data_IF_941303324679
#
_entry.id   IF_941303324679
#
_cell.length_a   1.000
_cell.length_b   1.000
_cell.length_c   1.000
_cell.angle_alpha   90.00
_cell.angle_beta   90.00
_cell.angle_gamma   90.00
#
_symmetry.space_group_name_H-M   'P 1'
#
loop_
_entity.id
_entity.type
_entity.pdbx_description
1 polymer ?
#
# COMPACT_ATOMS: atom_id res chain seq x y z
N UNK A 1 5.05 39.82 -66.18
CA UNK A 1 4.53 38.72 -65.08
C UNK A 1 5.81 38.18 -64.95
N UNK A 2 6.48 38.60 -63.75
CA UNK A 2 7.22 37.41 -63.43
C UNK A 2 7.10 36.50 -62.37
N UNK A 3 6.91 34.93 -62.48
CA UNK A 3 6.35 34.48 -61.45
C UNK A 3 7.59 34.07 -60.47
N UNK A 4 7.68 33.83 -58.97
CA UNK A 4 8.27 33.82 -58.23
C UNK A 4 8.15 32.20 -57.91
N UNK A 5 8.54 31.31 -58.14
CA UNK A 5 8.73 29.92 -56.91
C UNK A 5 8.99 30.23 -55.81
N UNK A 6 8.31 29.83 -54.52
CA UNK A 6 8.84 29.89 -53.44
C UNK A 6 9.25 28.02 -52.80
N UNK A 7 10.55 28.00 -52.75
CA UNK A 7 10.23 26.60 -51.86
C UNK A 7 10.11 26.50 -50.57
N UNK A 8 9.27 25.95 -49.68
CA UNK A 8 9.00 25.36 -48.17
C UNK A 8 10.26 24.45 -48.17
N UNK A 9 11.20 24.63 -47.05
CA UNK A 9 11.52 23.27 -46.15
C UNK A 9 10.91 23.08 -44.92
N UNK A 10 10.44 22.31 -44.33
CA UNK A 10 9.85 21.52 -43.55
C UNK A 10 11.28 21.03 -42.41
N UNK A 11 11.54 21.68 -41.46
CA UNK A 11 12.69 20.93 -40.24
C UNK A 11 12.02 20.64 -39.16
N UNK A 12 12.31 19.37 -39.20
CA UNK A 12 11.30 18.56 -37.84
C UNK A 12 12.57 18.64 -36.51
N UNK A 13 12.21 19.18 -35.58
CA UNK A 13 12.63 19.04 -34.36
C UNK A 13 12.36 17.82 -33.25
N UNK A 14 12.90 16.79 -33.27
CA UNK A 14 12.57 15.63 -32.36
C UNK A 14 13.22 15.72 -30.76
N UNK A 15 13.04 14.99 -30.18
CA UNK A 15 13.89 14.51 -29.28
C UNK A 15 13.68 12.92 -28.48
N UNK A 16 14.65 12.53 -28.53
CA UNK A 16 14.64 10.96 -28.33
C UNK A 16 15.56 10.79 -27.16
N UNK A 17 15.80 11.41 -26.42
CA UNK A 17 16.63 11.44 -25.23
C UNK A 17 15.71 11.38 -23.93
N UNK A 18 15.91 10.06 -23.29
CA UNK A 18 15.01 9.97 -22.23
C UNK A 18 15.41 11.23 -21.09
N UNK A 19 14.88 11.16 -19.90
CA UNK A 19 14.90 11.76 -18.93
C UNK A 19 15.76 10.69 -18.09
N UNK A 20 16.80 11.46 -17.13
CA UNK A 20 17.77 10.67 -16.62
C UNK A 20 17.45 11.12 -14.94
N UNK A 21 17.02 10.11 -14.17
CA UNK A 21 17.05 9.43 -12.58
C UNK A 21 18.57 8.98 -11.95
N UNK A 22 18.72 9.63 -11.33
CA UNK A 22 19.79 9.27 -10.35
C UNK A 22 19.53 8.78 -8.97
N UNK A 23 20.53 7.95 -8.35
CA UNK A 23 20.36 8.15 -6.65
C UNK A 23 19.03 6.74 -6.70
N UNK A 24 18.78 6.17 -5.36
CA UNK A 24 18.11 5.54 -4.56
C UNK A 24 17.17 5.92 -3.89
N UNK A 25 16.10 5.53 -3.82
CA UNK A 25 14.64 6.05 -2.88
C UNK A 25 14.99 4.71 -1.92
N UNK A 26 15.02 5.61 -0.57
CA UNK A 26 15.55 4.33 0.55
C UNK A 26 13.90 3.71 1.40
N UNK A 27 14.30 2.49 1.22
CA UNK A 27 12.89 1.80 1.88
C UNK A 27 12.16 1.80 2.98
N UNK A 28 11.19 2.28 3.21
CA UNK A 28 10.33 2.89 3.72
C UNK A 28 9.81 1.69 5.10
N UNK A 29 9.81 1.87 6.37
CA UNK A 29 8.89 1.44 7.14
C UNK A 29 7.62 2.15 7.78
N UNK A 30 6.70 1.30 7.71
CA UNK A 30 4.77 2.11 8.02
C UNK A 30 5.00 1.03 9.00
N UNK A 31 4.27 1.25 10.27
CA UNK A 31 3.10 0.63 10.78
C UNK A 31 1.88 0.61 10.54
N UNK A 32 1.16 -0.85 9.97
CA UNK A 32 -0.05 -0.85 9.25
C UNK A 32 -0.43 -2.37 9.23
N UNK A 33 -1.84 -2.44 8.92
CA UNK A 33 -2.24 -3.99 8.62
C UNK A 33 -3.03 -4.22 6.86
N UNK A 34 -2.79 -2.77 6.10
CA UNK A 34 -3.52 -3.03 4.32
C UNK A 34 -2.44 -2.33 3.95
N UNK A 35 -2.54 -2.30 2.63
CA UNK A 35 -1.74 -1.51 1.60
C UNK A 35 -2.45 0.00 1.55
N UNK A 36 -3.53 0.49 2.18
CA UNK A 36 -3.89 1.95 2.00
C UNK A 36 -3.26 2.35 3.60
N UNK A 37 -2.23 1.73 4.31
CA UNK A 37 -1.87 2.40 5.23
C UNK A 37 0.04 3.03 4.89
N UNK A 38 -0.08 2.61 3.35
CA UNK A 38 1.31 3.54 2.73
C UNK A 38 1.20 4.80 2.96
N UNK A 39 1.88 5.25 2.73
CA UNK A 39 2.08 7.03 2.16
C UNK A 39 1.51 6.77 0.63
N UNK A 40 0.97 8.12 0.39
CA UNK A 40 0.72 8.75 -1.03
C UNK A 40 1.93 8.53 -1.90
N UNK A 41 1.08 8.13 -2.99
CA UNK A 41 2.29 8.45 -4.42
C UNK A 41 2.70 9.85 -4.20
N UNK A 42 3.53 10.30 -4.83
CA UNK A 42 3.86 11.76 -5.02
C UNK A 42 4.08 12.09 -6.42
N UNK A 43 3.70 13.03 -6.70
CA UNK A 43 3.10 13.51 -8.46
C UNK A 43 4.13 14.63 -8.97
N UNK A 44 4.94 15.02 -8.11
CA UNK A 44 5.68 16.04 -8.57
C UNK A 44 7.64 15.46 -8.56
N UNK A 45 7.98 16.79 -9.31
CA UNK A 45 9.24 16.29 -9.63
C UNK A 45 10.01 16.94 -8.28
N UNK A 46 9.49 17.71 -7.53
CA UNK A 46 10.25 18.44 -6.43
C UNK A 46 10.41 16.96 -5.18
N UNK A 47 8.91 16.81 -5.09
CA UNK A 47 8.57 15.80 -4.04
C UNK A 47 9.77 14.56 -4.08
N UNK A 48 9.47 13.97 -5.57
CA UNK A 48 10.22 12.55 -5.61
C UNK A 48 11.77 12.66 -5.59
N UNK A 49 12.40 13.95 -5.97
CA UNK A 49 13.49 14.18 -5.47
C UNK A 49 13.73 14.10 -4.18
N UNK A 50 13.02 14.61 -3.03
CA UNK A 50 13.08 14.80 -1.81
C UNK A 50 13.17 13.37 -1.06
N UNK A 51 12.70 12.39 -2.26
CA UNK A 51 12.65 11.00 -1.69
C UNK A 51 14.02 10.70 -1.53
N UNK A 52 15.03 10.83 -2.41
CA UNK A 52 16.57 10.84 -2.38
C UNK A 52 17.12 10.76 -3.88
N UNK A 53 16.26 10.71 -4.68
CA UNK A 53 16.53 11.05 -6.40
C UNK A 53 16.87 12.24 -7.04
N UNK A 54 17.89 12.46 -8.19
CA UNK A 54 17.99 13.51 -9.08
C UNK A 54 17.58 13.21 -10.02
N UNK A 55 16.47 13.92 -10.76
CA UNK A 55 15.84 13.90 -12.53
C UNK A 55 16.57 14.86 -12.91
N UNK A 56 16.40 14.66 -14.13
CA UNK A 56 16.99 15.95 -15.08
C UNK A 56 17.01 15.58 -16.56
N UNK A 57 17.14 16.39 -17.30
CA UNK A 57 16.41 16.21 -18.70
C UNK A 57 16.95 17.00 -19.91
N UNK A 58 17.61 16.70 -21.12
CA UNK A 58 18.60 17.74 -21.63
C UNK A 58 17.60 18.87 -22.66
N UNK A 59 16.21 18.29 -22.48
CA UNK A 59 15.49 19.17 -23.30
C UNK A 59 14.39 19.65 -22.47
N UNK A 60 13.47 19.06 -21.76
CA UNK A 60 12.67 18.81 -20.65
C UNK A 60 13.00 19.78 -19.93
N UNK A 61 12.38 20.87 -19.46
CA UNK A 61 12.40 21.64 -17.89
C UNK A 61 11.73 20.67 -16.81
N UNK A 62 12.66 20.41 -15.84
CA UNK A 62 11.85 19.97 -14.46
C UNK A 62 10.33 20.35 -14.12
N UNK A 63 9.60 21.24 -14.58
CA UNK A 63 8.48 21.64 -14.71
C UNK A 63 7.73 21.28 -15.82
N UNK A 64 7.75 20.66 -16.48
CA UNK A 64 7.35 20.30 -17.54
C UNK A 64 7.60 18.58 -17.68
N UNK A 65 8.39 18.22 -16.97
CA UNK A 65 7.99 16.59 -16.37
C UNK A 65 7.04 16.04 -15.90
N UNK A 66 6.32 14.65 -16.31
CA UNK A 66 5.33 14.31 -15.67
C UNK A 66 6.02 13.03 -15.00
N UNK A 67 5.39 13.13 -13.75
CA UNK A 67 5.57 11.83 -12.53
C UNK A 67 4.15 11.05 -12.37
N UNK A 68 4.13 9.87 -12.87
CA UNK A 68 3.02 8.89 -12.46
C UNK A 68 3.73 7.69 -11.66
N UNK A 69 3.11 6.73 -10.86
CA UNK A 69 3.20 6.26 -10.31
C UNK A 69 2.63 4.21 -10.23
N UNK A 70 3.06 3.54 -10.39
CA UNK A 70 1.91 2.33 -10.39
C UNK A 70 2.99 1.15 -8.78
N UNK A 71 1.47 1.05 -8.44
CA UNK A 71 2.00 0.05 -6.90
C UNK A 71 1.35 -1.24 -7.19
N UNK A 72 2.99 -2.16 -6.85
CA UNK A 72 2.53 -3.57 -6.59
C UNK A 72 2.56 -3.90 -5.09
N UNK A 73 2.14 -4.78 -4.36
CA UNK A 73 2.21 -5.60 -3.13
C UNK A 73 1.86 -7.04 -2.70
N UNK A 74 2.89 -7.26 -2.19
CA UNK A 74 3.10 -8.65 -1.86
C UNK A 74 3.14 -8.97 -0.24
N UNK A 75 2.56 -10.64 0.21
CA UNK A 75 2.25 -10.67 1.66
C UNK A 75 1.40 -10.34 2.42
N UNK A 76 1.04 -10.38 3.20
CA UNK A 76 0.03 -10.31 3.87
C UNK A 76 -0.10 -9.40 5.83
N UNK A 77 1.20 -10.01 6.08
CA UNK A 77 1.67 -9.37 7.60
C UNK A 77 3.25 -10.04 7.53
N UNK A 78 4.06 -9.04 7.35
CA UNK A 78 4.53 -7.97 6.67
C UNK A 78 4.46 -8.29 5.21
N UNK A 79 3.80 -6.79 4.80
CA UNK A 79 3.02 -6.53 3.41
C UNK A 79 4.66 -5.76 2.98
N UNK A 80 5.09 -6.35 1.39
CA UNK A 80 6.38 -5.39 0.40
C UNK A 80 4.91 -4.64 -0.16
N UNK A 81 5.24 -3.47 -0.47
CA UNK A 81 4.84 -2.58 -1.16
C UNK A 81 6.01 -2.20 -2.31
N UNK A 82 5.67 -2.35 -3.36
CA UNK A 82 6.80 -1.71 -4.22
C UNK A 82 5.96 -0.72 -5.35
N UNK A 83 6.18 0.60 -5.35
CA UNK A 83 5.91 1.58 -6.04
C UNK A 83 6.60 2.00 -6.72
N UNK A 84 6.24 2.08 -8.38
CA UNK A 84 7.35 2.50 -9.69
C UNK A 84 7.14 3.90 -9.99
N UNK A 85 7.47 4.24 -9.62
CA UNK A 85 7.94 6.39 -10.40
C UNK A 85 7.78 6.50 -12.18
N UNK A 86 7.03 6.46 -12.99
CA UNK A 86 7.61 6.70 -14.15
C UNK A 86 7.54 8.28 -14.48
N UNK A 87 8.74 8.99 -14.80
CA UNK A 87 9.41 10.26 -15.30
C UNK A 87 9.34 10.19 -16.88
N UNK A 88 8.07 11.16 -17.50
CA UNK A 88 7.86 11.24 -18.91
C UNK A 88 8.41 12.75 -19.24
N UNK A 89 9.05 13.35 -20.55
CA UNK A 89 9.03 14.05 -20.66
C UNK A 89 8.06 14.78 -21.79
N UNK A 90 8.41 15.57 -21.92
CA UNK A 90 7.52 16.27 -23.26
C UNK A 90 7.20 15.40 -24.58
N UNK A 91 8.17 14.69 -25.21
CA UNK A 91 8.32 14.10 -26.40
C UNK A 91 7.80 12.56 -25.91
N UNK A 92 7.45 12.26 -25.31
CA UNK A 92 7.02 10.79 -24.36
C UNK A 92 8.13 10.10 -24.37
N UNK A 93 9.76 10.11 -24.02
CA UNK A 93 10.66 9.54 -23.75
C UNK A 93 10.28 9.33 -21.97
N UNK A 94 10.55 8.56 -21.54
CA UNK A 94 10.33 7.46 -19.97
C UNK A 94 11.78 7.09 -19.58
N UNK A 95 11.63 7.65 -17.86
CA UNK A 95 12.74 6.29 -17.16
C UNK A 95 11.49 6.24 -15.75
N UNK A 96 12.07 5.12 -15.48
CA UNK A 96 11.56 4.36 -14.19
C UNK A 96 12.57 5.01 -12.98
N UNK A 97 12.01 4.53 -11.42
CA UNK A 97 12.60 4.17 -10.28
C UNK A 97 11.65 3.97 -9.30
N UNK A 98 12.08 2.84 -8.49
CA UNK A 98 11.54 1.99 -7.47
C UNK A 98 11.44 2.45 -6.08
N UNK A 99 10.34 2.54 -5.26
CA UNK A 99 10.65 2.65 -3.61
C UNK A 99 10.23 1.65 -3.21
N UNK A 100 10.41 1.10 -2.01
CA UNK A 100 10.64 0.15 -1.17
C UNK A 100 9.22 0.32 -0.11
N UNK A 101 8.17 0.13 0.48
CA UNK A 101 8.06 0.76 1.66
C UNK A 101 7.19 -1.18 1.88
N UNK A 102 7.79 -1.20 3.27
CA UNK A 102 7.66 -2.29 3.76
C UNK A 102 6.62 -1.83 4.84
N UNK A 103 5.00 -2.70 5.23
CA UNK A 103 4.11 -2.46 6.10
C UNK A 103 3.72 -3.67 7.15
N UNK A 104 4.46 -3.20 8.89
CA UNK A 104 4.15 -4.41 9.51
C UNK A 104 3.43 -3.71 10.42
N UNK A 105 2.97 -5.16 11.19
CA UNK A 105 2.09 -4.52 12.25
C UNK A 105 2.69 -5.01 13.64
N UNK A 106 3.25 -4.39 14.42
CA UNK A 106 3.91 -5.02 15.96
C UNK A 106 3.14 -4.52 16.88
N UNK A 107 1.55 -4.21 16.86
CA UNK A 107 0.77 -3.84 17.79
C UNK A 107 -0.03 -5.36 18.08
N UNK A 108 0.37 -5.82 19.22
CA UNK A 108 -0.48 -6.26 19.97
C UNK A 108 -2.58 -6.66 20.07
N UNK A 109 -2.84 -7.28 19.87
CA UNK A 109 -4.46 -7.59 20.34
C UNK A 109 -4.81 -7.07 21.79
N UNK A 110 -5.75 -6.31 21.80
CA UNK A 110 -6.20 -6.46 23.68
C UNK A 110 -7.33 -7.27 23.35
N UNK A 111 -7.29 -7.99 24.68
CA UNK A 111 -8.57 -8.53 25.11
C UNK A 111 -9.35 -7.65 26.13
N UNK A 112 -10.26 -7.64 25.67
CA UNK A 112 -11.50 -6.37 26.95
C UNK A 112 -12.71 -7.82 27.37
N UNK A 113 -13.26 -7.99 28.10
CA UNK A 113 -14.37 -8.71 28.57
C UNK A 113 -14.49 -9.17 29.98
N UNK A 114 -15.43 -9.30 30.32
CA UNK A 114 -15.96 -10.09 31.36
C UNK A 114 -16.59 -11.43 31.05
N UNK A 115 -15.65 -12.41 31.76
CA UNK A 115 -16.32 -14.14 31.60
C UNK A 115 -17.47 -14.32 32.95
N UNK A 116 -18.53 -13.92 32.49
CA UNK A 116 -19.24 -14.75 33.46
C UNK A 116 -19.34 -15.85 33.87
N UNK A 117 -19.03 -16.13 35.18
CA UNK A 117 -19.07 -17.69 35.82
C UNK A 117 -20.84 -18.07 35.53
N UNK A 118 -20.83 -19.32 34.73
CA UNK A 118 -22.16 -19.95 34.99
C UNK A 118 -22.09 -20.77 35.96
N UNK A 119 -22.79 -20.60 36.77
CA UNK A 119 -22.43 -21.68 37.75
C UNK A 119 -23.65 -22.82 37.67
N UNK A 120 -23.47 -23.77 37.31
CA UNK A 120 -23.98 -25.11 37.43
C UNK A 120 -24.46 -25.45 38.79
N UNK A 121 -25.96 -25.45 39.19
CA UNK A 121 -27.33 -25.71 40.27
C UNK A 121 -26.61 -27.02 40.63
N UNK A 122 -25.78 -27.51 41.57
CA UNK A 122 -25.22 -28.74 42.38
C UNK A 122 -26.07 -28.57 43.38
N UNK A 123 -27.23 -29.35 43.05
CA UNK A 123 -28.26 -29.77 44.54
C UNK A 123 -27.57 -30.73 45.50
N UNK A 124 -26.94 -29.87 46.40
CA UNK A 124 -26.36 -30.75 47.41
C UNK A 124 -27.80 -31.60 47.99
N UNK A 125 -27.99 -32.75 48.07
CA UNK A 125 -28.41 -33.80 48.85
C UNK A 125 -27.81 -34.00 50.00
N UNK A 126 -28.30 -33.14 50.88
CA UNK A 126 -28.13 -33.29 52.45
C UNK A 126 -28.16 -34.40 53.34
N UNK A 127 -29.10 -35.42 51.90
CA UNK A 127 -29.70 -36.76 52.67
C UNK A 127 -29.01 -38.18 51.50
N UNK A 128 -28.17 -38.78 52.31
CA UNK A 128 -27.39 -40.18 51.37
C UNK A 128 -29.16 -40.74 51.19
N UNK A 129 -30.71 -40.75 51.60
CA UNK A 129 -31.30 -41.60 51.15
C UNK A 129 -32.28 -40.94 49.96
N UNK A 130 -31.90 -39.58 49.52
CA UNK A 130 -32.33 -39.05 48.32
C UNK A 130 -31.33 -38.73 46.96
N UNK A 131 -30.08 -39.34 47.52
CA UNK A 131 -29.16 -39.45 46.53
C UNK A 131 -29.39 -40.51 45.51
N UNK A 132 -30.35 -41.52 46.09
CA UNK A 132 -30.33 -42.74 45.14
C UNK A 132 -31.38 -42.56 44.71
N UNK A 133 -32.29 -41.30 44.04
CA UNK A 133 -33.80 -41.10 43.57
C UNK A 133 -33.01 -40.27 42.27
N UNK A 134 -32.09 -39.14 42.23
CA UNK A 134 -31.98 -38.43 41.20
C UNK A 134 -31.39 -39.01 40.03
N UNK A 135 -30.50 -39.83 40.50
CA UNK A 135 -29.59 -40.45 39.19
C UNK A 135 -30.64 -41.53 38.28
N UNK A 136 -32.17 -41.45 38.44
CA UNK A 136 -33.27 -42.10 37.85
C UNK A 136 -33.98 -41.28 37.44
N UNK A 137 -33.54 -39.46 37.05
CA UNK A 137 -34.83 -39.34 36.89
C UNK A 137 -33.81 -37.65 36.04
N UNK A 138 -33.50 -38.86 35.00
CA UNK A 138 -33.37 -38.03 33.74
C UNK A 138 -34.21 -37.91 32.73
N UNK A 139 -35.24 -36.73 32.52
CA UNK A 139 -35.70 -36.40 31.06
C UNK A 139 -35.86 -34.78 31.34
N UNK A 140 -35.14 -33.84 29.99
CA UNK A 140 -35.44 -32.96 29.81
C UNK A 140 -36.74 -32.36 29.29
N UNK A 141 -36.89 -30.82 29.98
CA UNK A 141 -37.89 -30.14 29.28
C UNK A 141 -37.31 -29.07 29.10
N UNK A 142 -36.89 -28.45 27.60
CA UNK A 142 -36.67 -26.79 27.00
C UNK A 142 -37.44 -26.18 27.40
N UNK A 143 -37.04 -24.68 27.94
CA UNK A 143 -37.16 -23.69 27.32
C UNK A 143 -35.87 -22.81 27.60
#
# INVERSE_FOLDING_TARGET
MWYFETVEQVINITDSTKPTISGTITATDVEGCEVSDATPAVTTITELEALGVTISDNCTSNANLIVTSTDASTGTCPIVLTRTYTVTDTCGNFETVEQVINITDSTKPTISGTITPTYFHVITITNRKLMMLLLIGLRFSLI
#
